data_IF_590651958255
#
_entry.id   IF_590651958255
#
_cell.length_a   1.000
_cell.length_b   1.000
_cell.length_c   1.000
_cell.angle_alpha   90.00
_cell.angle_beta   90.00
_cell.angle_gamma   90.00
#
_symmetry.space_group_name_H-M   'P 1'
#
loop_
_entity.id
_entity.type
_entity.pdbx_description
1 polymer ?
#
# COMPACT_ATOMS: atom_id res chain seq x y z
N UNK A 1 2.63 -8.88 7.18
CA UNK A 1 3.49 -8.42 8.37
C UNK A 1 2.74 -9.66 9.86
N UNK A 2 1.43 -9.51 10.04
CA UNK A 2 1.60 -10.62 11.17
C UNK A 2 1.54 -11.57 11.47
N UNK A 3 1.10 -12.19 9.91
CA UNK A 3 1.37 -13.88 9.42
C UNK A 3 2.88 -14.52 9.47
N UNK A 4 3.70 -13.60 9.05
CA UNK A 4 5.41 -13.39 8.94
C UNK A 4 5.75 -13.14 10.61
N UNK A 5 5.51 -12.16 11.42
CA UNK A 5 5.84 -12.18 12.65
C UNK A 5 5.27 -13.99 13.24
N UNK A 6 4.75 -14.06 13.46
CA UNK A 6 3.48 -15.57 13.81
C UNK A 6 4.61 -16.28 13.75
N UNK A 7 4.95 -16.62 11.84
CA UNK A 7 5.60 -17.67 11.68
C UNK A 7 7.16 -17.73 12.30
N UNK A 8 7.35 -16.53 12.24
CA UNK A 8 9.23 -16.21 12.85
C UNK A 8 8.68 -17.06 14.38
N UNK A 9 7.98 -16.16 14.67
CA UNK A 9 7.67 -17.00 16.64
C UNK A 9 7.85 -18.17 17.00
N UNK A 10 6.63 -18.64 15.88
CA UNK A 10 6.42 -20.28 16.13
C UNK A 10 8.00 -20.93 15.36
N UNK A 11 8.29 -20.89 14.74
CA UNK A 11 10.05 -21.50 14.13
C UNK A 11 11.35 -21.04 15.31
N UNK A 12 11.24 -20.26 15.80
CA UNK A 12 12.27 -19.39 17.14
C UNK A 12 11.77 -20.27 18.22
N UNK A 13 10.84 -20.46 18.53
CA UNK A 13 9.98 -21.23 19.64
C UNK A 13 9.94 -20.16 20.80
N UNK A 14 9.41 -18.88 20.33
CA UNK A 14 8.98 -18.24 21.70
C UNK A 14 7.52 -18.94 22.09
N UNK A 15 7.70 -19.18 23.45
CA UNK A 15 6.44 -19.34 24.12
C UNK A 15 5.11 -18.23 24.19
N UNK A 16 5.14 -17.28 23.58
CA UNK A 16 3.99 -16.43 23.34
C UNK A 16 2.51 -16.95 22.29
N UNK A 17 1.63 -16.66 23.37
CA UNK A 17 0.32 -17.52 23.21
C UNK A 17 0.04 -16.51 21.59
N UNK A 18 0.08 -17.27 20.23
CA UNK A 18 -0.63 -16.75 18.89
C UNK A 18 -2.02 -15.52 18.75
N UNK A 19 -2.84 -16.47 19.75
CA UNK A 19 -3.70 -15.38 19.93
C UNK A 19 -3.40 -14.07 20.64
N UNK A 20 -2.72 -14.13 21.69
CA UNK A 20 -2.18 -12.81 22.07
C UNK A 20 -1.01 -11.98 21.20
N UNK A 21 -0.62 -12.26 20.44
CA UNK A 21 0.35 -11.81 19.37
C UNK A 21 -0.39 -10.80 18.67
N UNK A 22 -1.65 -12.12 18.19
CA UNK A 22 -2.44 -11.44 16.84
C UNK A 22 -3.60 -10.29 17.85
N UNK A 23 -4.11 -10.52 19.12
CA UNK A 23 -4.57 -9.41 19.29
C UNK A 23 -3.67 -8.32 20.10
N UNK A 24 -2.63 -8.23 20.20
CA UNK A 24 -1.60 -6.95 20.79
C UNK A 24 -1.42 -6.24 19.15
N UNK A 25 -1.26 -7.08 17.96
CA UNK A 25 -0.55 -6.37 17.05
C UNK A 25 -1.77 -5.52 16.46
N UNK A 26 -3.17 -6.36 16.41
CA UNK A 26 -4.39 -5.68 16.20
C UNK A 26 -4.91 -4.21 16.87
N UNK A 27 -4.72 -4.60 18.43
CA UNK A 27 -5.20 -3.66 18.91
C UNK A 27 -4.70 -2.45 19.56
N UNK A 28 -3.38 -2.41 19.42
CA UNK A 28 -1.95 -1.34 19.55
C UNK A 28 -1.83 -0.70 18.00
N UNK A 29 -2.11 -1.73 17.22
CA UNK A 29 -1.93 -1.04 15.66
C UNK A 29 -3.11 -0.09 15.41
N UNK A 30 -4.18 -0.53 15.75
CA UNK A 30 -5.72 0.53 15.81
C UNK A 30 -5.66 1.49 16.99
N UNK A 31 -5.27 1.39 17.81
CA UNK A 31 -5.53 2.38 19.39
C UNK A 31 -4.35 3.01 18.75
N UNK A 32 -3.45 2.83 18.46
CA UNK A 32 -1.82 4.38 18.71
C UNK A 32 -2.34 4.85 17.12
N UNK A 33 -2.64 3.92 16.18
CA UNK A 33 -2.78 4.61 14.57
C UNK A 33 -4.26 5.81 14.37
N UNK A 34 -5.42 5.16 15.09
CA UNK A 34 -6.23 6.20 15.73
C UNK A 34 -5.91 7.36 16.26
N UNK A 35 -5.57 7.05 17.14
CA UNK A 35 -5.05 8.29 18.57
C UNK A 35 -3.68 9.36 17.53
N UNK A 36 -3.10 8.92 17.02
CA UNK A 36 -2.35 9.92 16.10
C UNK A 36 -2.84 10.43 14.90
N UNK A 37 -3.88 9.94 14.51
CA UNK A 37 -4.85 9.97 12.93
C UNK A 37 -5.07 11.37 13.52
N UNK A 38 -6.27 11.64 15.19
CA UNK A 38 -7.34 12.61 15.65
C UNK A 38 -6.36 13.58 16.23
N UNK A 39 -4.85 12.87 16.57
CA UNK A 39 -4.08 14.39 17.39
C UNK A 39 -3.65 14.84 16.23
N UNK A 40 -3.36 14.35 15.24
CA UNK A 40 -2.93 15.20 13.71
C UNK A 40 -3.95 15.94 13.40
N UNK A 41 -4.78 15.56 12.94
CA UNK A 41 -6.10 16.48 12.78
C UNK A 41 -6.56 17.42 13.33
N UNK A 42 -6.49 17.48 14.60
CA UNK A 42 -6.72 18.68 15.79
C UNK A 42 -5.68 19.34 15.15
N UNK A 43 -4.86 19.23 15.27
CA UNK A 43 -3.18 19.96 15.26
C UNK A 43 -3.55 20.49 14.06
N UNK A 44 -3.94 20.16 13.01
CA UNK A 44 -3.87 20.76 11.53
C UNK A 44 -4.99 21.35 11.39
N UNK A 45 -5.61 21.63 12.27
CA UNK A 45 -7.32 22.46 12.02
C UNK A 45 -6.87 23.62 12.91
N UNK A 46 -6.81 23.32 13.78
CA UNK A 46 -6.95 24.44 14.92
C UNK A 46 -5.02 25.32 14.74
N UNK A 47 -4.29 24.45 14.26
CA UNK A 47 -2.88 25.25 13.96
C UNK A 47 -2.97 25.88 12.86
N UNK A 48 -2.89 26.68 12.44
CA UNK A 48 -2.06 27.82 10.85
C UNK A 48 -0.42 27.69 10.88
N UNK A 49 0.20 26.32 10.49
CA UNK A 49 1.46 26.40 10.00
C UNK A 49 1.65 27.34 9.40
N UNK A 50 2.73 28.19 9.34
CA UNK A 50 2.34 29.51 9.10
C UNK A 50 3.75 29.57 7.78
N UNK A 51 4.61 28.61 7.81
CA UNK A 51 5.05 28.45 6.58
C UNK A 51 4.74 27.54 5.72
N UNK A 52 4.83 27.48 3.87
CA UNK A 52 4.51 26.77 3.19
C UNK A 52 5.39 26.01 3.28
N UNK A 53 4.91 24.44 2.93
CA UNK A 53 6.24 23.70 3.35
C UNK A 53 6.28 22.50 5.02
N UNK A 54 5.67 23.47 6.00
CA UNK A 54 5.81 22.70 7.25
C UNK A 54 5.16 21.55 7.41
N UNK A 55 4.15 21.74 6.88
CA UNK A 55 2.56 20.89 7.00
C UNK A 55 3.46 19.27 6.55
N UNK A 56 3.82 19.55 5.40
CA UNK A 56 4.24 18.39 4.29
C UNK A 56 5.86 17.62 5.18
N UNK A 57 6.52 18.52 6.11
CA UNK A 57 7.93 17.68 7.08
C UNK A 57 7.16 17.35 8.12
N UNK A 58 5.66 17.79 8.97
CA UNK A 58 5.11 17.67 9.82
C UNK A 58 4.59 16.16 9.76
N UNK A 59 3.75 15.86 8.60
CA UNK A 59 2.85 14.67 7.90
C UNK A 59 3.88 13.71 7.89
N UNK A 60 4.90 13.97 7.35
CA UNK A 60 6.50 13.08 7.53
C UNK A 60 6.73 12.55 8.87
N UNK A 61 6.73 13.25 9.29
CA UNK A 61 6.99 12.75 11.09
C UNK A 61 6.46 12.28 11.37
N UNK A 62 4.70 12.67 11.17
CA UNK A 62 3.80 11.64 11.80
C UNK A 62 3.49 10.76 11.39
N UNK A 63 3.55 10.02 10.18
CA UNK A 63 3.74 8.85 9.68
C UNK A 63 5.08 7.82 10.08
N UNK A 64 6.20 8.52 10.38
CA UNK A 64 7.55 8.18 11.20
C UNK A 64 6.80 7.52 12.73
N UNK A 65 6.24 8.25 13.31
CA UNK A 65 6.06 8.17 15.17
C UNK A 65 4.84 7.20 14.84
N UNK A 66 3.69 7.29 13.89
CA UNK A 66 2.48 6.27 13.74
C UNK A 66 2.82 5.27 13.68
N UNK A 67 4.36 4.93 12.78
CA UNK A 67 4.76 3.53 12.45
C UNK A 67 5.65 3.00 13.66
N UNK A 68 6.63 4.38 14.51
CA UNK A 68 7.32 3.70 15.53
C UNK A 68 6.64 3.10 17.07
N UNK A 69 5.55 4.22 17.05
CA UNK A 69 5.28 3.75 18.61
C UNK A 69 4.37 2.49 18.36
N UNK A 70 3.78 1.66 17.82
CA UNK A 70 2.98 0.60 18.24
C UNK A 70 3.91 -0.10 18.08
N UNK A 71 4.95 -0.07 17.25
CA UNK A 71 6.19 -1.15 16.69
C UNK A 71 7.35 -1.73 17.89
N UNK A 72 7.02 -0.48 19.31
CA UNK A 72 7.49 -0.57 20.42
C UNK A 72 7.01 -1.46 21.22
N UNK A 73 5.73 -1.16 21.30
CA UNK A 73 4.91 -1.75 22.12
C UNK A 73 4.41 -3.55 21.62
N UNK A 74 5.13 -3.91 20.54
CA UNK A 74 4.45 -5.16 20.13
C UNK A 74 3.44 -4.90 19.08
N UNK A 75 2.90 -3.99 18.72
CA UNK A 75 1.56 -3.45 17.81
C UNK A 75 2.34 -3.48 16.65
N UNK A 76 1.10 -3.76 15.26
CA UNK A 76 1.44 -3.38 13.72
C UNK A 76 1.96 -1.63 13.72
N UNK A 77 3.03 -1.31 13.29
CA UNK A 77 2.96 -0.20 12.69
C UNK A 77 2.95 -0.02 11.39
N UNK A 78 2.49 -1.23 10.49
CA UNK A 78 1.96 -0.81 9.59
C UNK A 78 0.45 -0.55 9.49
N UNK A 79 -0.48 -1.16 10.47
CA UNK A 79 -1.58 -1.22 10.59
C UNK A 79 -2.03 0.14 10.99
N UNK A 80 -1.31 0.90 11.74
CA UNK A 80 -1.79 2.67 12.30
C UNK A 80 -1.20 3.26 11.39
N UNK A 81 -0.18 3.30 10.65
CA UNK A 81 0.03 4.17 9.21
C UNK A 81 -0.85 3.92 8.19
N UNK A 82 -1.39 2.66 8.03
CA UNK A 82 -2.87 2.76 7.24
C UNK A 82 -3.65 3.44 7.94
N UNK A 83 -4.09 3.27 8.89
CA UNK A 83 -5.67 3.73 9.44
C UNK A 83 -5.22 5.42 9.43
N UNK A 84 -3.61 5.70 9.88
CA UNK A 84 -3.56 7.27 10.25
C UNK A 84 -3.68 7.59 8.80
N UNK A 85 -3.52 6.85 7.38
CA UNK A 85 -3.39 7.33 5.94
C UNK A 85 -4.94 7.49 5.98
N UNK A 86 -5.68 6.65 6.02
CA UNK A 86 -6.79 6.80 5.87
C UNK A 86 -7.68 7.73 6.59
N UNK A 87 -7.80 8.16 7.80
CA UNK A 87 -8.46 9.06 8.29
C UNK A 87 -7.61 10.23 7.91
N UNK A 88 -6.45 10.55 7.57
CA UNK A 88 -6.16 12.26 6.88
C UNK A 88 -6.74 12.31 5.99
N UNK A 89 -6.75 11.18 5.15
CA UNK A 89 -7.53 11.30 3.74
C UNK A 89 -8.30 11.57 3.70
N UNK A 90 -9.47 11.14 4.70
CA UNK A 90 -10.86 11.68 4.80
C UNK A 90 -11.21 12.52 5.54
N UNK A 91 -9.88 13.27 6.14
CA UNK A 91 -10.47 14.88 6.90
C UNK A 91 -10.68 15.64 6.17
N UNK A 92 -10.61 16.94 6.49
CA UNK A 92 -10.79 18.22 5.60
C UNK A 92 -9.71 18.97 6.32
N UNK A 93 -8.54 18.57 5.42
CA UNK A 93 -6.96 19.23 5.58
C UNK A 93 -6.69 19.93 4.82
N UNK A 94 -6.22 21.44 5.08
CA UNK A 94 -5.49 22.14 4.45
C UNK A 94 -4.44 21.99 3.90
N UNK A 95 -4.02 22.38 2.45
CA UNK A 95 -2.81 22.16 1.40
C UNK A 95 -3.07 20.43 1.52
N UNK A 96 -3.86 19.97 0.68
CA UNK A 96 -3.97 18.25 1.07
C UNK A 96 -3.52 18.15 -0.55
N UNK A 97 -3.97 19.14 -1.35
CA UNK A 97 -3.77 19.44 -2.85
C UNK A 97 -1.99 19.30 -3.32
N UNK A 98 -1.10 19.84 -1.83
CA UNK A 98 0.21 19.76 -1.96
C UNK A 98 0.35 18.50 -1.43
N UNK A 99 0.00 18.18 -0.71
CA UNK A 99 0.37 16.98 0.08
C UNK A 99 -0.07 15.19 -0.58
N UNK A 100 -0.75 15.52 -1.40
CA UNK A 100 -0.94 14.45 -2.54
C UNK A 100 0.37 13.92 -3.64
N UNK A 101 0.81 14.65 -4.05
CA UNK A 101 1.31 14.69 -5.04
C UNK A 101 2.98 14.53 -4.49
N UNK A 102 3.06 15.10 -3.24
CA UNK A 102 4.27 15.04 -2.43
C UNK A 102 4.57 13.54 -2.26
N UNK A 103 3.92 12.94 -1.57
CA UNK A 103 3.65 11.59 -0.99
C UNK A 103 3.16 10.63 -2.43
N UNK A 104 2.98 10.90 -3.08
CA UNK A 104 2.84 10.33 -4.36
C UNK A 104 4.35 9.94 -5.22
N UNK A 105 5.13 11.00 -5.00
CA UNK A 105 6.59 10.96 -5.50
C UNK A 105 7.29 9.95 -4.41
N UNK A 106 7.25 10.63 -3.08
CA UNK A 106 8.01 9.56 -2.50
C UNK A 106 8.41 8.25 -2.46
N UNK A 107 6.14 8.13 -2.19
CA UNK A 107 6.59 6.47 -2.71
C UNK A 107 6.38 6.03 -3.95
N UNK A 108 6.99 6.94 -5.11
CA UNK A 108 7.52 6.09 -5.88
C UNK A 108 8.70 6.08 -5.91
N UNK A 109 9.50 7.09 -5.81
CA UNK A 109 11.18 6.88 -5.24
C UNK A 109 11.48 5.97 -4.44
N UNK A 110 10.73 5.58 -3.39
CA UNK A 110 10.86 4.90 -2.24
C UNK A 110 10.85 3.11 -3.00
N UNK A 111 9.57 3.14 -4.53
CA UNK A 111 9.91 2.05 -4.79
C UNK A 111 11.04 1.80 -5.36
N UNK A 112 11.06 2.32 -6.36
CA UNK A 112 11.95 2.63 -7.41
C UNK A 112 13.76 2.03 -6.20
N UNK A 113 13.67 2.53 -4.71
CA UNK A 113 14.89 2.42 -4.39
C UNK A 113 14.86 1.26 -4.04
N UNK A 114 13.83 0.79 -3.59
CA UNK A 114 13.80 -0.41 -2.87
C UNK A 114 14.10 -1.65 -4.12
N UNK A 115 13.04 -1.37 -5.16
CA UNK A 115 13.87 -3.08 -6.09
C UNK A 115 14.85 -2.63 -6.71
N UNK A 116 15.56 -1.25 -6.29
CA UNK A 116 17.07 -1.21 -6.81
C UNK A 116 17.60 -2.16 -6.10
N UNK A 117 17.85 -1.86 -4.74
CA UNK A 117 18.04 -2.61 -3.72
C UNK A 117 18.16 -4.16 -3.63
N UNK A 118 17.26 -4.52 -3.32
CA UNK A 118 16.74 -5.66 -3.89
C UNK A 118 17.13 -6.32 -4.94
N UNK A 119 17.26 -5.79 -6.24
CA UNK A 119 18.17 -6.50 -7.48
C UNK A 119 19.71 -6.65 -7.09
N UNK A 120 20.09 -5.56 -6.55
CA UNK A 120 21.57 -5.83 -5.86
C UNK A 120 21.76 -6.83 -4.86
N UNK A 121 20.90 -7.05 -4.28
CA UNK A 121 20.97 -8.04 -3.17
C UNK A 121 20.90 -9.52 -4.02
N UNK A 122 20.23 -9.56 -4.43
CA UNK A 122 19.88 -10.74 -5.95
C UNK A 122 20.82 -11.24 -6.19
N UNK A 123 21.47 -12.49 -6.23
CA UNK A 123 22.33 -13.41 -6.72
C UNK A 123 22.34 -14.08 -8.17
N UNK A 124 22.58 -13.41 -9.36
CA UNK A 124 22.15 -14.24 -10.84
C UNK A 124 22.08 -15.40 -10.78
N UNK A 125 23.14 -15.85 -10.56
CA UNK A 125 23.82 -17.09 -10.55
C UNK A 125 22.59 -18.07 -9.58
N UNK A 126 22.31 -18.16 -8.35
CA UNK A 126 21.21 -19.01 -8.24
C UNK A 126 19.70 -18.42 -9.11
N UNK A 127 19.29 -17.77 -9.49
CA UNK A 127 18.33 -17.39 -10.20
C UNK A 127 17.65 -18.85 -10.92
N UNK A 128 18.47 -19.46 -11.53
CA UNK A 128 17.87 -20.65 -12.73
C UNK A 128 17.71 -22.09 -11.66
N UNK A 129 18.33 -21.75 -10.51
CA UNK A 129 17.96 -22.82 -9.61
C UNK A 129 16.70 -22.69 -8.91
N UNK A 130 16.41 -21.40 -8.41
CA UNK A 130 15.12 -21.31 -7.81
C UNK A 130 13.60 -21.17 -8.78
N UNK A 131 14.15 -21.20 -10.08
CA UNK A 131 12.78 -20.88 -11.32
C UNK A 131 11.88 -21.54 -11.22
N UNK A 132 12.32 -22.56 -11.31
CA UNK A 132 11.21 -23.92 -11.23
C UNK A 132 10.12 -23.68 -10.02
N UNK A 133 10.36 -23.78 -8.64
CA UNK A 133 10.24 -23.76 -8.15
C UNK A 133 9.31 -22.26 -7.58
N UNK A 134 9.96 -21.46 -7.94
CA UNK A 134 9.54 -19.81 -8.55
C UNK A 134 8.09 -19.49 -9.15
N UNK A 135 8.01 -20.29 -10.16
CA UNK A 135 7.20 -19.93 -11.86
C UNK A 135 5.95 -20.91 -10.87
N UNK A 136 6.33 -22.06 -10.08
CA UNK A 136 5.48 -22.77 -10.07
C UNK A 136 4.13 -22.17 -9.00
N UNK A 137 5.39 -21.74 -7.77
CA UNK A 137 4.70 -21.04 -6.94
C UNK A 137 3.72 -19.74 -7.60
N UNK A 138 4.27 -18.84 -8.20
CA UNK A 138 3.52 -17.80 -9.09
C UNK A 138 2.20 -18.69 -9.78
N UNK A 139 2.06 -19.34 -10.32
CA UNK A 139 0.84 -19.90 -10.85
C UNK A 139 0.21 -20.65 -10.46
N UNK A 140 0.16 -21.14 -9.14
CA UNK A 140 -0.32 -22.03 -8.08
C UNK A 140 -1.05 -20.38 -7.42
N UNK A 141 -0.39 -19.50 -7.17
CA UNK A 141 -0.72 -18.17 -6.52
C UNK A 141 -1.76 -17.65 -7.56
N UNK A 142 -1.23 -17.39 -8.77
CA UNK A 142 -2.20 -16.85 -9.64
C UNK A 142 -3.96 -17.44 -10.19
N UNK A 143 -3.82 -18.23 -10.03
CA UNK A 143 -4.38 -19.50 -10.87
C UNK A 143 -5.46 -19.93 -9.87
N UNK A 144 -5.05 -20.29 -8.56
CA UNK A 144 -5.85 -21.03 -7.37
C UNK A 144 -6.09 -19.79 -6.08
N UNK A 145 -4.62 -20.12 -5.85
CA UNK A 145 -4.75 -18.56 -4.72
C UNK A 145 -5.65 -17.97 -4.30
N UNK A 146 -5.57 -16.87 -5.49
CA UNK A 146 -5.96 -15.58 -5.45
C UNK A 146 -7.45 -15.84 -6.18
N UNK A 147 -7.98 -16.41 -7.10
CA UNK A 147 -9.12 -16.58 -7.67
C UNK A 147 -10.15 -17.13 -5.90
N UNK A 148 -9.33 -18.25 -5.69
CA UNK A 148 -10.24 -18.89 -4.26
C UNK A 148 -10.52 -17.93 -3.46
N UNK A 149 -9.65 -17.27 -3.28
CA UNK A 149 -10.05 -15.83 -2.12
C UNK A 149 -10.72 -15.08 -2.36
N UNK A 150 -10.61 -14.63 -3.71
CA UNK A 150 -11.46 -13.28 -4.14
C UNK A 150 -13.10 -14.07 -4.61
N UNK A 151 -12.86 -15.21 -5.00
CA UNK A 151 -14.68 -15.44 -4.75
C UNK A 151 -15.11 -15.85 -3.49
N UNK A 152 -14.19 -16.43 -2.58
CA UNK A 152 -14.77 -16.44 -0.75
C UNK A 152 -15.18 -15.40 -0.86
N UNK A 153 -14.26 -14.06 -0.55
CA UNK A 153 -14.58 -12.72 0.02
C UNK A 153 -16.08 -11.96 -0.68
N UNK A 154 -15.93 -12.15 -2.00
CA UNK A 154 -16.39 -11.44 -2.68
C UNK A 154 -18.20 -12.25 -2.86
N UNK A 155 -18.02 -13.35 -2.68
CA UNK A 155 -19.51 -13.98 -2.61
C UNK A 155 -20.41 -13.00 -1.82
N UNK A 156 -20.47 -13.09 -0.80
CA UNK A 156 -21.62 -12.14 -0.07
C UNK A 156 -21.89 -10.49 -0.15
N UNK A 157 -20.84 -10.35 -1.64
CA UNK A 157 -21.65 -8.92 -1.68
C UNK A 157 -21.82 -8.99 -3.32
N UNK A 158 -22.18 -10.24 -3.92
CA UNK A 158 -22.82 -10.16 -4.87
C UNK A 158 -22.39 -9.75 -6.22
N UNK A 159 -20.94 -9.55 -5.95
CA UNK A 159 -20.44 -9.43 -7.07
C UNK A 159 -20.06 -9.93 -8.34
N UNK A 160 -20.01 -9.50 -9.21
CA UNK A 160 -19.88 -10.24 -10.90
C UNK A 160 -18.84 -10.81 -11.15
N UNK A 161 -19.17 -11.85 -11.83
CA UNK A 161 -17.87 -12.63 -12.86
C UNK A 161 -16.66 -11.65 -13.05
N UNK A 162 -17.06 -10.51 -13.96
CA UNK A 162 -16.42 -9.87 -14.58
C UNK A 162 -15.39 -9.61 -13.23
N UNK A 163 -15.84 -8.51 -12.15
CA UNK A 163 -15.37 -7.93 -11.30
C UNK A 163 -14.10 -9.06 -10.62
N UNK A 164 -14.48 -10.09 -10.34
CA UNK A 164 -14.07 -10.74 -9.67
C UNK A 164 -12.93 -11.38 -9.98
N UNK A 165 -12.87 -12.12 -11.67
CA UNK A 165 -11.96 -12.05 -12.30
C UNK A 165 -10.80 -10.89 -12.45
N UNK A 166 -10.93 -9.34 -12.80
CA UNK A 166 -10.50 -8.81 -12.87
C UNK A 166 -9.99 -7.93 -11.24
N UNK A 167 -10.34 -8.55 -9.99
CA UNK A 167 -9.91 -8.63 -8.69
C UNK A 167 -9.07 -9.32 -8.50
N UNK A 168 -8.90 -10.65 -8.90
CA UNK A 168 -8.03 -11.48 -8.70
C UNK A 168 -6.75 -11.67 -9.36
N UNK A 169 -6.96 -10.64 -10.78
CA UNK A 169 -5.27 -10.72 -11.75
C UNK A 169 -4.84 -9.41 -11.57
N UNK A 170 -5.63 -8.54 -10.81
CA UNK A 170 -4.95 -6.88 -10.51
C UNK A 170 -4.04 -7.45 -8.93
N UNK A 171 -3.86 -8.59 -8.31
CA UNK A 171 -3.63 -8.77 -7.20
C UNK A 171 -1.61 -8.75 -7.52
N UNK A 172 -1.49 -7.60 -7.96
CA UNK A 172 0.02 -7.62 -8.13
C UNK A 172 1.05 -7.82 -6.75
N UNK A 173 1.84 -8.57 -6.83
CA UNK A 173 3.31 -8.53 -5.71
C UNK A 173 3.64 -7.77 -5.86
N UNK A 174 4.04 -6.81 -4.52
CA UNK A 174 5.08 -5.48 -4.61
C UNK A 174 6.19 -5.59 -3.91
N UNK A 175 7.29 -5.17 -3.62
CA UNK A 175 8.23 -4.55 -3.06
C UNK A 175 7.89 -5.53 -1.48
N UNK A 176 6.79 -4.91 -0.95
CA UNK A 176 6.47 -5.92 0.70
C UNK A 176 6.78 -7.00 0.92
N UNK A 177 6.73 -7.72 0.23
CA UNK A 177 6.52 -9.37 0.00
C UNK A 177 7.83 -9.64 0.30
N UNK A 178 9.08 -9.23 -0.26
CA UNK A 178 10.26 -9.54 -0.35
C UNK A 178 11.05 -8.49 0.58
N UNK A 179 10.53 -7.47 1.27
CA UNK A 179 11.14 -6.98 2.59
C UNK A 179 10.69 -8.13 3.58
N UNK A 180 9.40 -8.57 4.02
CA UNK A 180 8.98 -9.55 4.90
C UNK A 180 9.71 -10.63 4.67
N UNK A 181 10.24 -11.26 3.44
CA UNK A 181 11.00 -12.86 2.89
C UNK A 181 12.23 -12.39 3.51
N UNK A 182 13.17 -10.96 3.39
CA UNK A 182 14.69 -10.61 4.15
C UNK A 182 14.22 -10.73 5.44
N UNK A 183 13.06 -9.80 6.07
CA UNK A 183 13.13 -10.14 7.94
C UNK A 183 13.10 -11.12 7.89
N UNK A 184 12.17 -12.37 7.89
CA UNK A 184 12.20 -13.80 8.08
C UNK A 184 13.47 -14.28 7.63
N UNK A 185 14.22 -14.12 6.67
CA UNK A 185 15.96 -14.55 6.21
C UNK A 185 16.66 -14.10 7.52
N UNK A 186 16.20 -12.68 7.67
CA UNK A 186 17.21 -12.29 9.02
C UNK A 186 16.74 -12.92 10.72
N UNK A 187 16.02 -13.03 10.85
CA UNK A 187 15.48 -13.57 12.16
C UNK A 187 15.49 -14.82 12.42
N UNK A 188 15.86 -16.01 10.87
CA UNK A 188 16.01 -17.37 11.35
C UNK A 188 17.31 -17.63 10.44
N UNK A 189 18.36 -17.89 11.08
CA UNK A 189 19.50 -18.37 10.66
C UNK A 189 19.56 -19.51 9.92
N UNK A 190 18.56 -20.43 10.10
CA UNK A 190 18.50 -21.81 9.12
C UNK A 190 17.69 -21.65 7.68
N UNK A 191 16.71 -20.64 8.04
CA UNK A 191 16.42 -20.47 6.24
C UNK A 191 17.61 -19.90 5.49
N UNK A 192 17.73 -21.16 4.65
CA UNK A 192 18.81 -20.96 3.43
C UNK A 192 18.34 -19.89 2.54
N UNK A 193 19.10 -18.81 1.76
CA UNK A 193 18.71 -17.59 1.10
C UNK A 193 18.22 -17.96 -0.28
N UNK A 194 17.83 -19.57 0.04
CA UNK A 194 16.24 -19.96 -1.12
C UNK A 194 15.20 -19.12 -1.00
N UNK A 195 14.74 -18.90 -0.11
CA UNK A 195 13.87 -18.65 0.40
C UNK A 195 13.76 -16.73 0.00
N UNK A 196 14.67 -15.82 0.09
CA UNK A 196 14.08 -14.52 -0.52
C UNK A 196 14.70 -14.25 -2.01
N UNK A 197 15.93 -15.35 -2.78
CA UNK A 197 15.37 -15.32 -4.20
C UNK A 197 13.73 -16.45 -4.67
N UNK A 198 13.15 -17.37 -3.99
CA UNK A 198 12.22 -17.33 -4.50
C UNK A 198 10.99 -16.57 -4.80
N UNK A 199 10.80 -15.64 -3.30
CA UNK A 199 9.80 -14.79 -3.36
C UNK A 199 10.14 -13.25 -4.30
N UNK A 200 11.25 -13.15 -4.53
CA UNK A 200 11.94 -11.99 -5.74
C UNK A 200 11.60 -12.22 -6.87
N UNK A 201 12.25 -13.43 -7.25
CA UNK A 201 11.35 -14.57 -8.43
C UNK A 201 10.06 -14.12 -8.62
N UNK A 202 9.22 -15.10 -7.44
CA UNK A 202 8.09 -14.30 -7.85
C UNK A 202 7.46 -13.31 -8.09
N UNK A 203 7.62 -12.30 -7.03
CA UNK A 203 7.46 -10.48 -7.55
C UNK A 203 7.61 -10.13 -8.82
N UNK A 204 9.00 -10.36 -9.10
CA UNK A 204 9.70 -10.23 -9.86
C UNK A 204 8.72 -10.55 -11.43
N UNK A 205 7.94 -11.87 -11.79
CA UNK A 205 7.48 -12.27 -12.51
C UNK A 205 6.12 -11.45 -12.13
N UNK A 206 5.47 -11.68 -11.32
CA UNK A 206 4.19 -10.97 -11.13
C UNK A 206 4.36 -9.45 -11.51
N UNK A 207 4.90 -9.15 -11.16
CA UNK A 207 5.18 -7.40 -11.64
C UNK A 207 5.11 -7.44 -13.54
N UNK A 208 6.20 -8.02 -13.51
CA UNK A 208 6.40 -7.68 -15.31
C UNK A 208 5.19 -8.65 -16.11
N UNK A 209 4.33 -9.65 -15.71
CA UNK A 209 3.44 -10.70 -16.44
C UNK A 209 1.97 -9.96 -15.81
N UNK A 210 1.68 -9.85 -14.28
CA UNK A 210 0.56 -9.28 -14.17
C UNK A 210 0.39 -7.65 -14.56
N UNK A 211 1.03 -7.40 -14.32
CA UNK A 211 1.28 -5.83 -14.20
C UNK A 211 1.47 -5.45 -15.72
N UNK A 212 1.89 -5.84 -16.74
CA UNK A 212 2.10 -5.46 -18.33
C UNK A 212 0.68 -5.75 -18.78
N UNK A 213 0.19 -6.87 -18.29
CA UNK A 213 -1.15 -7.66 -18.46
C UNK A 213 -2.57 -6.69 -18.52
N UNK A 214 -2.41 -6.07 -17.08
CA UNK A 214 -3.67 -5.51 -16.21
C UNK A 214 -4.43 -4.54 -17.30
N UNK A 215 -4.21 -3.47 -17.66
CA UNK A 215 -4.92 -2.88 -18.79
C UNK A 215 -5.43 -3.37 -19.42
N UNK A 216 -4.63 -4.61 -20.48
CA UNK A 216 -5.27 -5.28 -21.81
C UNK A 216 -6.78 -6.38 -20.68
N UNK A 217 -6.42 -6.87 -19.51
CA UNK A 217 -7.50 -7.65 -19.01
C UNK A 217 -8.39 -6.66 -18.48
N UNK A 218 -7.85 -5.51 -18.28
CA UNK A 218 -9.17 -4.78 -17.38
C UNK A 218 -10.12 -4.10 -18.46
N UNK A 219 -9.64 -3.48 -19.63
CA UNK A 219 -10.20 -3.28 -20.91
C UNK A 219 -10.97 -4.34 -21.35
N UNK A 220 -10.57 -5.78 -21.12
CA UNK A 220 -11.73 -7.08 -22.29
C UNK A 220 -12.17 -7.10 -21.07
N UNK A 221 -12.70 -6.89 -19.49
CA UNK A 221 -13.28 -7.19 -19.18
C UNK A 221 -14.79 -6.40 -18.93
N UNK A 222 -14.13 -4.63 -19.68
CA UNK A 222 -15.33 -4.31 -19.80
C UNK A 222 -15.40 -3.48 -17.99
N UNK A 223 -14.27 -3.25 -17.22
CA UNK A 223 -13.99 -2.72 -16.37
C UNK A 223 -13.44 -1.47 -15.79
N UNK A 224 -13.18 -0.86 -17.30
CA UNK A 224 -12.66 0.65 -17.20
C UNK A 224 -13.65 1.39 -17.53
N UNK A 225 -14.13 2.17 -16.21
CA UNK A 225 -15.43 3.17 -15.75
C UNK A 225 -14.68 4.97 -16.21
N UNK A 226 -15.09 5.54 -17.31
CA UNK A 226 -14.75 6.93 -17.72
C UNK A 226 -15.30 7.61 -17.43
N UNK A 227 -16.50 7.58 -16.78
CA UNK A 227 -17.88 8.18 -16.14
C UNK A 227 -18.28 8.43 -14.88
N UNK A 228 -17.75 7.70 -14.00
CA UNK A 228 -17.68 7.78 -12.69
C UNK A 228 -16.81 8.19 -11.82
N UNK A 229 -17.53 9.65 -10.57
CA UNK A 229 -16.11 9.72 -10.10
C UNK A 229 -16.44 8.64 -8.81
N UNK A 230 -15.06 8.08 -8.98
CA UNK A 230 -14.93 7.19 -7.80
C UNK A 230 -14.74 8.31 -6.79
N UNK A 231 -15.13 7.88 -5.20
CA UNK A 231 -15.11 8.09 -4.51
C UNK A 231 -13.04 8.20 -3.94
N UNK A 232 -12.61 9.33 -4.20
CA UNK A 232 -11.15 9.45 -4.39
C UNK A 232 -10.49 8.77 -3.23
N UNK A 233 -9.54 8.18 -3.26
CA UNK A 233 -8.87 8.18 -1.89
C UNK A 233 -7.78 9.15 -2.60
N UNK A 234 -6.91 9.06 -1.34
CA UNK A 234 -5.49 9.90 -1.08
C UNK A 234 -5.11 10.78 -2.39
N UNK A 235 -4.50 9.02 -3.06
CA UNK A 235 -3.89 9.01 -4.05
C UNK A 235 -4.18 9.46 -5.46
N UNK A 236 -6.43 10.03 -5.48
CA UNK A 236 -6.37 10.12 -6.39
C UNK A 236 -6.63 11.21 -6.76
N UNK A 237 -6.21 12.61 -5.69
CA UNK A 237 -6.52 14.05 -6.18
C UNK A 237 -5.45 14.05 -7.28
N UNK A 238 -4.95 13.66 -8.43
CA UNK A 238 -4.67 14.19 -9.63
C UNK A 238 -5.68 15.56 -9.85
N UNK A 239 -5.35 16.56 -9.59
CA UNK A 239 -5.75 17.85 -10.61
C UNK A 239 -6.41 17.51 -11.74
N UNK A 240 -7.74 17.30 -11.86
CA UNK A 240 -8.32 17.59 -13.19
C UNK A 240 -7.94 19.17 -12.91
N UNK A 241 -7.10 19.87 -13.59
CA UNK A 241 -6.96 21.08 -13.71
C UNK A 241 -7.83 21.16 -15.13
N UNK A 242 -9.31 21.33 -15.27
CA UNK A 242 -9.87 21.71 -16.23
C UNK A 242 -9.90 23.05 -16.01
N UNK A 243 -9.04 23.98 -16.49
CA UNK A 243 -9.18 25.02 -16.51
C UNK A 243 -10.80 25.63 -17.18
N UNK A 244 -11.34 26.02 -16.30
CA UNK A 244 -12.47 26.30 -16.46
C UNK A 244 -12.82 27.23 -17.17
N UNK A 245 -12.34 27.75 -18.24
CA UNK A 245 -12.56 28.81 -18.86
C UNK A 245 -14.40 29.62 -18.47
N UNK A 246 -14.34 30.06 -17.76
CA UNK A 246 -15.57 30.83 -17.13
C UNK A 246 -15.91 32.13 -18.12
N UNK A 247 -16.48 31.94 -19.14
CA UNK A 247 -16.96 33.66 -20.02
C UNK A 247 -17.78 34.14 -19.27
N UNK A 248 -17.12 35.00 -18.62
CA UNK A 248 -18.65 36.57 -17.90
C UNK A 248 -18.54 36.74 -19.24
N UNK A 249 -20.39 36.80 -18.97
CA UNK A 249 -20.62 37.43 -19.83
C UNK A 249 -20.87 39.10 -19.35
N UNK A 250 -20.15 40.04 -19.45
CA UNK A 250 -19.77 41.46 -19.62
C UNK A 250 -21.17 42.12 -19.92
N UNK A 251 -22.53 42.68 -19.55
CA UNK A 251 -23.51 43.59 -20.14
C UNK A 251 -22.41 44.66 -20.05
N UNK A 252 -23.19 45.07 -21.54
CA UNK A 252 -22.67 46.52 -22.17
C UNK A 252 -22.99 47.44 -21.47
N UNK A 253 -22.43 48.38 -20.71
CA UNK A 253 -22.89 49.57 -19.40
C UNK A 253 -22.49 49.51 -18.62
N UNK A 254 -21.66 48.80 -18.06
CA UNK A 254 -20.63 48.61 -16.68
C UNK A 254 -19.13 49.59 -16.59
N UNK A 255 -18.46 50.64 -17.02
CA UNK A 255 -17.43 51.16 -16.96
C UNK A 255 -17.31 51.18 -15.47
N UNK A 256 -15.90 49.89 -15.56
CA UNK A 256 -15.05 49.93 -14.78
C UNK A 256 -14.38 51.62 -13.25
N UNK A 257 -15.08 51.47 -12.60
CA UNK A 257 -14.93 52.62 -11.52
C UNK A 257 -13.63 51.97 -10.12
#
# INVERSE_FOLDING_TARGET
YMLTTIAIAMITGQQTSIGYMLFAQIAYGVLIGVGVAVLTVMILRKTTLVAEGLDTIFIVAVVLISYALPSMVGGNGYLSVYLTGIILGNSPIRHKKILVPFFDGITNLAQICIFFILGLLSFPSRLPSVMGVSVAVALFLLLVGRPVMVYLLLRPFKAGWKQQCCISWAGLRGASSIVFAISAVASIPALENDLFHIVFMVSLLSVAVQGTLLPKVATKLDMIDTETDVLKTFNDYQEDSSLTLMRMYIPEGHAWQ
#
